data_IF_956690208824
#
_entry.id   IF_956690208824
#
_cell.length_a   1.000
_cell.length_b   1.000
_cell.length_c   1.000
_cell.angle_alpha   90.00
_cell.angle_beta   90.00
_cell.angle_gamma   90.00
#
_symmetry.space_group_name_H-M   'P 1'
#
loop_
_entity.id
_entity.type
_entity.pdbx_description
1 polymer ?
#
# COMPACT_ATOMS: atom_id res chain seq x y z
N UNK A 1 -23.13 -7.86 8.24
CA UNK A 1 -22.55 -7.02 7.00
C UNK A 1 -23.77 -6.62 6.54
N UNK A 2 -23.59 -5.45 6.01
CA UNK A 2 -24.37 -4.72 4.74
C UNK A 2 -24.30 -4.91 3.46
N UNK A 3 -25.21 -5.22 3.00
CA UNK A 3 -24.34 -5.40 0.83
C UNK A 3 -23.56 -4.80 0.79
N UNK A 4 -22.76 -3.44 1.18
CA UNK A 4 -21.74 -3.03 0.74
C UNK A 4 -20.36 -3.18 0.96
N UNK A 5 -20.81 -3.82 2.52
CA UNK A 5 -19.78 -4.32 3.01
C UNK A 5 -19.19 -5.66 2.49
N UNK A 6 -20.56 -6.44 1.85
CA UNK A 6 -20.00 -8.15 1.37
C UNK A 6 -19.39 -7.53 0.00
N UNK A 7 -19.92 -6.34 -0.64
CA UNK A 7 -19.31 -6.26 -2.25
C UNK A 7 -17.93 -5.70 -2.36
N UNK A 8 -17.70 -5.15 -0.93
CA UNK A 8 -15.90 -4.71 -0.62
C UNK A 8 -14.99 -6.23 -0.34
N UNK A 9 -15.74 -6.59 0.19
CA UNK A 9 -15.26 -7.92 0.93
C UNK A 9 -15.00 -8.49 -0.21
N UNK A 10 -16.03 -9.31 -0.74
CA UNK A 10 -15.94 -9.75 -2.37
C UNK A 10 -14.91 -9.45 -3.37
N UNK A 11 -14.93 -8.21 -3.18
CA UNK A 11 -14.12 -7.52 -4.47
C UNK A 11 -12.48 -7.63 -4.18
N UNK A 12 -12.08 -7.44 -2.76
CA UNK A 12 -10.70 -8.24 -2.11
C UNK A 12 -10.35 -9.26 -2.05
N UNK A 13 -11.38 -10.24 -2.27
CA UNK A 13 -11.06 -11.30 -2.13
C UNK A 13 -10.77 -11.77 -3.58
N UNK A 14 -11.29 -11.53 -4.79
CA UNK A 14 -11.02 -11.62 -5.83
C UNK A 14 -10.02 -10.93 -6.15
N UNK A 15 -9.67 -9.50 -5.94
CA UNK A 15 -8.45 -9.16 -6.12
C UNK A 15 -7.13 -10.12 -5.31
N UNK A 16 -7.16 -10.92 -4.29
CA UNK A 16 -6.05 -11.42 -3.34
C UNK A 16 -6.15 -12.78 -4.75
N UNK A 17 -7.13 -13.46 -5.03
CA UNK A 17 -7.01 -14.61 -5.87
C UNK A 17 -6.53 -14.66 -6.89
N UNK A 18 -6.73 -12.99 -7.44
CA UNK A 18 -6.13 -12.79 -8.75
C UNK A 18 -4.50 -12.39 -8.84
N UNK A 19 -4.27 -11.72 -7.62
CA UNK A 19 -2.43 -11.69 -7.14
C UNK A 19 -2.05 -12.75 -7.13
N UNK A 20 -2.49 -13.84 -6.61
CA UNK A 20 -1.96 -14.99 -6.63
C UNK A 20 -2.30 -16.58 -7.91
N UNK A 21 -2.64 -15.93 -9.04
CA UNK A 21 -3.25 -17.26 -10.00
C UNK A 21 -2.81 -15.95 -11.22
N UNK A 22 -2.88 -14.48 -11.22
CA UNK A 22 -2.41 -13.87 -12.77
C UNK A 22 -1.52 -13.41 -12.80
N UNK A 23 -1.03 -13.18 -13.76
CA UNK A 23 1.14 -12.92 -13.84
C UNK A 23 0.64 -11.78 -13.65
N UNK A 24 1.80 -10.83 -13.15
CA UNK A 24 2.00 -10.09 -12.56
C UNK A 24 1.92 -8.52 -13.95
N UNK A 25 1.92 -9.08 -14.83
CA UNK A 25 2.27 -8.39 -15.82
C UNK A 25 0.65 -7.86 -16.42
N UNK A 26 -0.03 -8.81 -16.02
CA UNK A 26 -1.36 -8.79 -16.59
C UNK A 26 -2.26 -7.93 -16.00
N UNK A 27 -2.04 -8.27 -14.43
CA UNK A 27 -2.53 -7.93 -13.14
C UNK A 27 -1.92 -6.53 -13.07
N UNK A 28 -0.82 -5.97 -13.37
CA UNK A 28 -0.75 -4.77 -13.18
C UNK A 28 -1.52 -3.79 -14.26
N UNK A 29 -1.50 -4.55 -15.90
CA UNK A 29 -2.42 -3.54 -17.09
C UNK A 29 -3.79 -3.52 -16.44
N UNK A 30 -4.33 -4.32 -15.73
CA UNK A 30 -5.77 -4.29 -15.15
C UNK A 30 -5.94 -2.82 -14.25
N UNK A 31 -5.13 -3.26 -13.24
CA UNK A 31 -4.89 -2.25 -12.25
C UNK A 31 -4.66 -0.51 -13.23
N UNK A 32 -3.85 -0.71 -14.24
CA UNK A 32 -3.76 0.36 -14.49
C UNK A 32 -5.21 1.06 -15.58
N UNK A 33 -5.65 0.09 -16.19
CA UNK A 33 -6.67 0.40 -16.60
C UNK A 33 -8.05 0.90 -15.48
N UNK A 34 -8.38 0.28 -14.41
CA UNK A 34 -8.83 0.59 -13.22
C UNK A 34 -8.81 2.05 -12.95
N UNK A 35 -7.12 2.59 -12.77
CA UNK A 35 -6.42 3.76 -12.47
C UNK A 35 -7.07 4.96 -13.40
N UNK A 36 -6.84 4.63 -14.80
CA UNK A 36 -7.44 5.41 -15.71
C UNK A 36 -9.23 5.68 -15.74
N UNK A 37 -9.95 4.70 -15.26
CA UNK A 37 -11.84 4.60 -15.84
C UNK A 37 -11.72 5.41 -14.30
N UNK A 38 -11.36 5.27 -13.16
CA UNK A 38 -11.38 6.19 -11.94
C UNK A 38 -10.74 7.17 -12.07
N UNK A 39 -9.69 8.10 -12.37
CA UNK A 39 -9.53 8.85 -12.88
C UNK A 39 -10.54 9.82 -13.75
N UNK A 40 -11.00 9.24 -14.97
CA UNK A 40 -11.79 9.32 -15.71
C UNK A 40 -13.00 10.24 -15.16
N UNK A 41 -13.27 8.84 -14.50
CA UNK A 41 -15.13 9.34 -13.35
C UNK A 41 -15.17 10.71 -12.82
N UNK A 42 -13.91 11.17 -12.54
CA UNK A 42 -14.02 12.33 -11.76
C UNK A 42 -14.59 12.25 -10.20
N UNK A 43 -14.76 11.22 -9.90
CA UNK A 43 -15.02 11.27 -8.66
C UNK A 43 -14.93 12.30 -7.57
N UNK A 44 -15.73 12.86 -6.40
CA UNK A 44 -15.22 13.50 -5.28
C UNK A 44 -13.94 13.37 -4.97
N UNK A 45 -13.73 11.80 -4.32
CA UNK A 45 -12.18 11.38 -4.37
C UNK A 45 -11.07 12.22 -5.41
N UNK A 46 -11.24 11.70 -6.57
CA UNK A 46 -10.23 12.40 -7.59
C UNK A 46 -10.28 14.18 -7.63
N UNK A 47 -11.50 14.70 -7.50
CA UNK A 47 -11.66 15.99 -6.98
C UNK A 47 -10.78 16.59 -5.97
N UNK A 48 -11.02 15.70 -5.29
CA UNK A 48 -10.22 16.22 -3.86
C UNK A 48 -8.61 16.16 -4.00
N UNK A 49 -7.79 14.89 -4.71
CA UNK A 49 -7.19 15.00 -5.14
C UNK A 49 -6.22 15.91 -5.60
N UNK A 50 -6.87 16.51 -7.03
CA UNK A 50 -6.75 17.68 -7.69
C UNK A 50 -6.44 19.08 -7.18
N UNK A 51 -7.39 18.84 -6.10
CA UNK A 51 -7.44 20.18 -5.49
C UNK A 51 -5.76 20.25 -4.51
N UNK A 52 -5.69 19.09 -3.58
CA UNK A 52 -4.65 18.78 -2.99
C UNK A 52 -3.66 19.27 -3.52
N UNK A 53 -3.33 18.47 -4.97
CA UNK A 53 -2.01 18.45 -5.75
C UNK A 53 -2.09 20.07 -6.36
N UNK A 54 -2.72 20.91 -6.63
CA UNK A 54 -2.86 21.98 -7.09
C UNK A 54 -2.47 22.83 -6.20
N UNK A 55 -2.56 22.83 -5.00
CA UNK A 55 -2.12 23.41 -3.76
C UNK A 55 -0.81 22.94 -3.42
N UNK A 56 -0.42 22.03 -3.43
CA UNK A 56 1.57 21.97 -3.09
C UNK A 56 2.04 22.59 -4.33
N UNK A 57 1.63 22.38 -5.76
CA UNK A 57 1.88 22.86 -6.69
C UNK A 57 2.06 24.55 -7.08
N UNK A 58 0.81 25.35 -6.62
CA UNK A 58 0.40 26.37 -6.59
C UNK A 58 -0.63 26.77 -7.90
N UNK A 59 -1.11 25.59 -8.52
CA UNK A 59 -1.40 25.90 -9.71
C UNK A 59 -2.99 25.32 -9.50
N UNK A 60 -4.15 26.11 -10.46
CA UNK A 60 -5.30 25.95 -10.42
C UNK A 60 -5.84 24.17 -10.25
N UNK A 61 -6.72 23.41 -9.91
CA UNK A 61 -7.44 22.40 -9.77
C UNK A 61 -7.65 21.80 -11.02
N UNK A 62 -7.74 22.44 -12.31
CA UNK A 62 -8.23 22.42 -13.15
C UNK A 62 -7.52 22.51 -14.19
N UNK A 63 -6.33 23.52 -13.82
CA UNK A 63 -4.74 23.27 -15.08
C UNK A 63 -4.64 22.04 -15.69
N UNK A 64 -3.78 21.93 -16.91
CA UNK A 64 -3.30 21.22 -17.49
C UNK A 64 -2.44 20.12 -16.97
N UNK A 65 -1.70 20.55 -15.99
CA UNK A 65 -0.76 19.92 -15.24
C UNK A 65 -0.89 19.36 -14.15
N UNK A 66 -1.94 20.03 -13.16
CA UNK A 66 -2.45 19.53 -12.12
C UNK A 66 -3.42 18.06 -12.48
N UNK A 67 -4.12 17.82 -13.94
CA UNK A 67 -4.56 17.23 -14.34
C UNK A 67 -3.84 16.13 -14.77
N UNK A 68 -2.83 16.46 -15.00
CA UNK A 68 -1.87 15.37 -15.37
C UNK A 68 -1.19 14.74 -14.49
N UNK A 69 -0.85 15.76 -13.08
CA UNK A 69 -0.83 15.21 -11.73
C UNK A 69 -1.46 14.46 -11.27
N UNK A 70 -2.51 14.46 -11.28
CA UNK A 70 -3.98 13.82 -10.51
C UNK A 70 -4.25 12.84 -10.88
N UNK A 71 -3.60 11.99 -12.44
CA UNK A 71 -3.58 11.25 -13.38
C UNK A 71 -2.63 10.06 -12.95
N UNK A 72 -1.31 10.94 -13.10
CA UNK A 72 -0.48 9.62 -12.69
C UNK A 72 -0.25 9.50 -10.95
N UNK A 73 -0.84 10.24 -9.86
CA UNK A 73 -1.16 9.89 -8.78
C UNK A 73 -2.03 9.28 -8.69
N UNK A 74 -3.10 8.68 -9.29
CA UNK A 74 -4.03 7.30 -9.65
C UNK A 74 -3.71 6.15 -10.09
N UNK A 75 -2.50 6.47 -10.97
CA UNK A 75 -1.86 4.99 -11.49
C UNK A 75 -1.10 4.79 -10.57
N UNK A 76 -0.39 5.65 -9.60
CA UNK A 76 0.28 4.88 -8.69
C UNK A 76 -0.25 4.76 -7.44
N UNK A 77 -1.08 5.33 -7.04
CA UNK A 77 -2.01 4.72 -5.87
C UNK A 77 -2.75 3.14 -6.37
N UNK A 78 -2.87 2.99 -7.62
CA UNK A 78 -3.61 1.86 -8.26
C UNK A 78 -2.58 0.81 -7.98
N UNK A 79 -1.33 1.10 -8.44
CA UNK A 79 -0.19 0.44 -8.57
C UNK A 79 0.35 -0.23 -6.94
N UNK A 80 0.07 0.40 -6.09
CA UNK A 80 0.43 0.37 -4.80
C UNK A 80 -0.86 -0.65 -4.62
N UNK A 81 -2.08 -0.72 -4.58
CA UNK A 81 -2.83 -1.51 -4.27
C UNK A 81 -2.66 -2.77 -5.63
N UNK A 82 -2.11 -3.27 -6.59
CA UNK A 82 -1.25 -3.99 -6.87
C UNK A 82 -0.79 -4.83 -6.47
N UNK A 83 1.02 -4.35 -5.95
CA UNK A 83 1.60 -4.54 -5.17
C UNK A 83 1.08 -4.91 -4.23
N UNK A 84 0.50 -4.49 -3.42
CA UNK A 84 0.08 -5.42 -1.87
C UNK A 84 -0.94 -6.84 -2.20
N UNK A 85 -1.41 -7.00 -3.32
CA UNK A 85 -2.03 -8.21 -3.32
C UNK A 85 -1.38 -9.29 -4.27
N UNK A 86 -0.24 -9.15 -4.43
CA UNK A 86 0.96 -9.48 -5.06
C UNK A 86 2.32 -9.76 -4.33
N UNK A 87 2.36 -9.17 -3.10
CA UNK A 87 3.02 -9.19 -1.93
C UNK A 87 2.78 -10.38 -0.82
N UNK A 88 1.28 -10.80 -0.64
CA UNK A 88 1.33 -12.03 -0.02
C UNK A 88 1.36 -13.44 -0.97
N UNK A 89 2.29 -13.09 -2.11
CA UNK A 89 2.16 -14.33 -2.82
C UNK A 89 3.92 -14.44 -3.23
N UNK A 90 4.79 -13.66 -2.68
CA UNK A 90 5.83 -13.29 -2.98
C UNK A 90 6.67 -14.75 -1.20
N UNK A 91 7.57 -15.04 -2.19
CA UNK A 91 8.63 -15.81 -0.74
C UNK A 91 9.19 -14.44 0.04
N UNK A 92 9.91 -14.78 1.29
CA UNK A 92 11.21 -14.16 1.56
C UNK A 92 11.96 -13.21 0.89
N UNK A 93 12.33 -14.52 -0.35
CA UNK A 93 13.77 -13.99 -1.22
C UNK A 93 13.34 -13.08 -1.91
N UNK A 94 12.23 -13.54 -2.49
CA UNK A 94 11.33 -12.71 -3.84
C UNK A 94 11.28 -10.82 -3.33
N UNK A 95 10.70 -10.80 -1.90
CA UNK A 95 10.83 -9.69 -1.02
C UNK A 95 12.16 -8.98 -1.16
N UNK A 96 13.43 -9.83 -0.67
CA UNK A 96 14.55 -9.02 -0.67
C UNK A 96 14.88 -8.53 -1.88
N UNK A 97 14.70 -9.75 -2.81
CA UNK A 97 15.38 -9.33 -4.55
C UNK A 97 14.69 -8.32 -5.22
N UNK A 98 13.50 -7.88 -4.79
CA UNK A 98 13.03 -7.01 -4.97
C UNK A 98 13.03 -5.61 -4.35
N UNK A 99 13.44 -5.53 -3.20
CA UNK A 99 13.67 -4.76 -2.70
C UNK A 99 15.09 -4.06 -2.08
N UNK A 100 15.76 -3.05 -2.24
CA UNK A 100 17.35 -2.51 -2.32
C UNK A 100 17.03 -1.21 -1.17
N UNK A 101 17.55 -1.36 0.34
CA UNK A 101 17.66 -1.24 0.90
C UNK A 101 18.60 -0.19 0.88
N UNK A 102 18.52 1.22 1.44
CA UNK A 102 19.80 2.49 1.43
C UNK A 102 19.93 2.98 2.55
N UNK A 103 21.49 3.47 2.96
CA UNK A 103 21.55 4.14 4.14
C UNK A 103 21.34 3.43 4.87
N UNK A 104 21.30 1.60 4.90
CA UNK A 104 21.36 1.16 6.88
C UNK A 104 22.45 1.11 7.66
N UNK A 105 23.36 1.74 7.41
CA UNK A 105 24.61 2.02 7.88
C UNK A 105 24.26 3.46 9.09
N UNK A 106 23.00 3.65 8.91
CA UNK A 106 22.69 4.55 9.83
C UNK A 106 21.69 4.23 10.76
N UNK A 107 21.22 2.65 10.37
CA UNK A 107 20.11 1.92 11.34
C UNK A 107 21.57 0.87 12.38
N UNK A 108 22.10 0.41 11.61
CA UNK A 108 23.12 -0.68 12.41
C UNK A 108 23.74 0.32 13.85
N UNK A 109 24.46 1.45 14.17
CA UNK A 109 24.95 1.44 15.34
C UNK A 109 23.84 1.74 16.38
N UNK A 110 22.32 1.72 15.88
CA UNK A 110 21.53 1.78 16.79
C UNK A 110 20.80 0.36 17.17
N UNK A 111 20.73 -0.10 16.18
CA UNK A 111 20.74 -1.40 16.55
C UNK A 111 21.84 -2.62 17.89
N UNK A 112 22.76 -2.04 17.32
CA UNK A 112 23.95 -2.82 17.96
C UNK A 112 23.99 -1.73 19.25
N UNK A 113 23.95 -1.46 19.66
CA UNK A 113 23.16 -0.90 21.02
C UNK A 113 22.14 -1.34 21.43
N UNK A 114 21.26 -2.43 21.01
CA UNK A 114 19.98 -3.11 21.67
C UNK A 114 18.91 -1.82 21.81
N UNK A 115 18.90 -0.92 20.59
CA UNK A 115 17.56 0.14 21.09
C UNK A 115 16.73 -0.27 19.89
N UNK A 116 15.41 0.63 19.98
CA UNK A 116 14.48 0.33 18.95
C UNK A 116 14.76 1.52 18.37
N UNK A 117 14.26 1.50 17.33
CA UNK A 117 14.59 2.38 15.80
C UNK A 117 12.58 2.40 16.05
N UNK A 118 12.35 3.76 15.43
CA UNK A 118 11.04 4.35 14.96
C UNK A 118 11.04 4.69 13.57
N UNK A 119 10.24 3.87 13.11
CA UNK A 119 10.43 4.69 11.41
C UNK A 119 9.13 5.58 11.02
N UNK A 120 9.36 6.49 10.57
CA UNK A 120 8.18 7.78 9.75
C UNK A 120 8.28 7.45 8.47
N UNK A 121 7.07 6.34 7.96
CA UNK A 121 6.70 6.29 6.77
C UNK A 121 5.76 7.71 6.02
N UNK A 122 6.43 7.98 5.08
CA UNK A 122 5.43 9.00 4.34
C UNK A 122 4.10 8.29 3.63
N UNK A 123 3.88 6.75 3.46
CA UNK A 123 2.87 6.57 2.60
C UNK A 123 2.75 6.86 1.44
N UNK A 124 4.43 6.64 0.51
CA UNK A 124 5.04 6.57 -0.52
C UNK A 124 5.06 5.10 -1.23
N UNK A 125 4.91 4.89 -2.51
CA UNK A 125 5.86 3.73 -3.33
C UNK A 125 4.65 2.58 -2.56
N UNK A 126 5.07 1.41 -2.88
CA UNK A 126 4.74 0.51 -2.05
C UNK A 126 5.45 0.10 -0.36
N UNK A 127 5.03 0.98 0.30
CA UNK A 127 5.52 0.82 1.59
C UNK A 127 5.44 -0.34 2.82
N UNK A 128 4.07 -1.58 2.20
CA UNK A 128 4.26 -2.83 2.64
C UNK A 128 4.99 -3.58 2.48
N UNK A 129 5.31 -3.68 1.25
CA UNK A 129 6.43 -4.66 0.63
C UNK A 129 8.05 -3.95 1.44
N UNK A 130 8.59 -2.34 1.41
CA UNK A 130 9.75 -2.46 1.78
C UNK A 130 9.47 -2.56 3.40
N UNK A 131 8.67 -2.75 4.58
CA UNK A 131 8.22 -2.67 5.93
C UNK A 131 8.35 -4.79 5.37
N UNK A 132 7.71 -5.41 4.81
CA UNK A 132 8.12 -6.66 4.69
C UNK A 132 9.70 -6.76 4.40
N UNK A 133 10.36 -6.20 3.62
CA UNK A 133 12.07 -6.28 4.01
C UNK A 133 13.01 -6.39 4.81
N UNK A 134 12.35 -4.96 5.38
CA UNK A 134 12.81 -4.63 6.85
C UNK A 134 12.84 -5.55 7.60
N UNK A 135 11.48 -6.15 7.78
CA UNK A 135 11.09 -7.49 9.28
C UNK A 135 12.20 -8.35 8.21
N UNK A 136 12.00 -8.94 7.07
CA UNK A 136 12.82 -10.16 7.08
C UNK A 136 14.28 -10.07 7.51
N UNK A 137 14.82 -8.51 6.97
CA UNK A 137 16.50 -8.81 7.38
C UNK A 137 17.06 -8.18 8.65
N UNK A 138 15.82 -7.11 9.34
CA UNK A 138 16.43 -6.70 10.72
C UNK A 138 15.22 -7.29 11.79
N UNK A 139 13.98 -8.22 11.73
CA UNK A 139 13.31 -8.50 12.57
C UNK A 139 12.00 -7.81 12.94
N UNK A 140 11.58 -8.07 13.59
CA UNK A 140 9.64 -7.75 13.80
C UNK A 140 9.79 -6.81 13.78
N UNK A 141 8.64 -6.12 13.86
CA UNK A 141 8.34 -4.70 13.63
C UNK A 141 6.87 -4.68 13.85
N UNK A 142 6.72 -3.19 14.90
CA UNK A 142 5.39 -3.28 15.49
C UNK A 142 4.92 -1.68 14.44
N UNK A 143 3.35 -2.12 14.01
CA UNK A 143 3.02 -1.35 13.26
C UNK A 143 1.75 -0.98 14.24
N UNK A 144 0.98 0.43 14.06
CA UNK A 144 -0.75 0.81 14.25
C UNK A 144 -1.33 0.61 12.80
N UNK A 145 -2.63 -0.37 12.44
CA UNK A 145 -3.29 -0.15 12.02
C UNK A 145 -4.57 0.43 12.00
N UNK A 146 -5.76 1.25 11.52
CA UNK A 146 -7.01 1.45 11.35
C UNK A 146 -7.60 -0.10 11.55
N UNK A 147 -8.50 -0.07 11.98
CA UNK A 147 -9.51 -1.25 12.54
C UNK A 147 -10.59 -0.97 11.33
N UNK A 148 -10.22 -1.19 9.75
CA UNK A 148 -11.12 -1.48 8.78
C UNK A 148 -12.58 -2.31 8.97
N UNK A 149 -13.41 -1.58 8.07
CA UNK A 149 -14.72 -2.53 8.19
C UNK A 149 -14.54 -3.00 6.28
N UNK A 150 -15.59 -4.40 6.58
CA UNK A 150 -15.52 -5.00 7.69
C UNK A 150 -14.83 -5.87 8.81
N UNK A 151 -15.23 -6.37 9.39
CA UNK A 151 -14.07 -7.08 10.63
C UNK A 151 -13.65 -8.08 10.07
N UNK A 152 -14.26 -9.05 9.00
CA UNK A 152 -13.94 -10.19 8.07
C UNK A 152 -12.09 -9.63 6.93
N UNK A 153 -12.52 -8.50 6.56
CA UNK A 153 -11.12 -7.18 5.92
C UNK A 153 -9.94 -6.99 6.87
N UNK A 154 -10.59 -6.59 8.01
CA UNK A 154 -9.38 -6.20 9.07
C UNK A 154 -8.37 -7.60 9.51
N UNK A 155 -9.63 -8.71 9.79
CA UNK A 155 -9.00 -9.94 10.34
C UNK A 155 -8.08 -10.77 9.11
N UNK A 156 -8.62 -10.08 8.06
CA UNK A 156 -7.78 -10.71 6.71
C UNK A 156 -6.20 -10.41 6.57
N UNK A 157 -6.18 -8.75 6.45
CA UNK A 157 -5.12 -7.88 6.43
C UNK A 157 -4.08 -8.31 7.87
N UNK A 158 -4.50 -8.28 8.86
CA UNK A 158 -3.85 -8.91 9.79
C UNK A 158 -3.15 -10.03 9.69
N UNK A 159 -3.91 -10.99 9.62
CA UNK A 159 -3.41 -12.35 9.18
C UNK A 159 -2.30 -12.43 8.24
N UNK A 160 -2.38 -11.58 7.05
CA UNK A 160 -1.38 -11.77 6.23
C UNK A 160 -0.54 -10.96 6.27
N UNK A 161 -0.74 -9.70 7.18
CA UNK A 161 0.60 -8.94 7.54
C UNK A 161 1.77 -10.12 8.97
N UNK A 162 0.51 -10.43 9.50
CA UNK A 162 1.53 -11.39 10.43
C UNK A 162 2.33 -12.87 9.94
N UNK A 163 2.44 -13.35 8.73
CA UNK A 163 2.75 -13.83 8.24
C UNK A 163 4.82 -13.30 7.70
N UNK A 164 4.40 -12.42 7.54
CA UNK A 164 5.63 -11.29 8.02
C UNK A 164 6.80 -10.99 8.82
N UNK A 165 5.85 -10.98 9.98
CA UNK A 165 6.19 -10.76 11.22
C UNK A 165 5.89 -9.17 11.90
N UNK A 166 4.93 -9.16 11.55
CA UNK A 166 4.12 -7.17 11.89
C UNK A 166 3.35 -7.72 13.09
N UNK A 167 4.21 -7.05 13.88
CA UNK A 167 3.47 -7.10 15.21
C UNK A 167 2.50 -5.96 14.96
N UNK A 168 0.88 -6.09 15.44
CA UNK A 168 0.06 -5.15 14.74
C UNK A 168 -0.49 -4.49 16.25
N UNK A 169 0.00 -3.38 16.95
CA UNK A 169 -0.98 -2.80 18.00
C UNK A 169 -2.01 -2.48 17.78
N UNK A 170 -2.76 -2.45 18.86
CA UNK A 170 -3.97 -1.64 18.87
C UNK A 170 -3.98 -0.09 19.17
N UNK A 171 -4.40 0.59 18.62
CA UNK A 171 -4.86 1.97 18.64
C UNK A 171 -5.34 1.85 19.77
N UNK A 172 -5.49 2.29 20.57
CA UNK A 172 -6.70 2.24 21.92
C UNK A 172 -7.30 3.98 21.58
N UNK A 173 -8.18 4.54 21.14
CA UNK A 173 -8.90 5.54 21.03
C UNK A 173 -10.20 5.27 22.11
#
# INVERSE_FOLDING_TARGET
MTLKERLTYSAFLVAWWAGAHVPERVLRSVFQIIASVAWYMRTPSVKRLAFNLGRVVGLAPDSASVRGLSRHAMSSYFHYWCDMFILYTLSLDDIVARTQLRNVENLQPVLDRGKGVMFAATHSGSWDLAAAAMMVQYGPLMTVAERLKPEALYQRFTQSRARFGFEIGRAHV
#
